data_IF_871280287063
#
_entry.id   IF_871280287063
#
_cell.length_a   1.000
_cell.length_b   1.000
_cell.length_c   1.000
_cell.angle_alpha   90.00
_cell.angle_beta   90.00
_cell.angle_gamma   90.00
#
_symmetry.space_group_name_H-M   'P 1'
#
loop_
_entity.id
_entity.type
_entity.pdbx_description
1 polymer ?
#
# COMPACT_ATOMS: atom_id res chain seq x y z
N UNK A 1 25.29 -3.11 14.91
CA UNK A 1 24.37 -3.47 13.40
C UNK A 1 25.32 -3.30 12.39
N UNK A 2 26.68 -2.86 12.31
CA UNK A 2 27.88 -2.72 11.69
C UNK A 2 27.81 -4.45 11.65
N UNK A 3 28.53 -5.01 12.18
CA UNK A 3 29.04 -6.63 12.63
C UNK A 3 28.19 -7.67 11.95
N UNK A 4 26.91 -7.40 11.95
CA UNK A 4 26.12 -8.38 11.65
C UNK A 4 26.81 -8.41 9.59
N UNK A 5 26.41 -6.73 9.19
CA UNK A 5 26.70 -6.77 7.65
C UNK A 5 28.10 -7.53 7.22
N UNK A 6 28.83 -6.90 7.82
CA UNK A 6 30.07 -7.84 7.50
C UNK A 6 30.30 -9.05 7.55
N UNK A 7 29.54 -9.83 8.66
CA UNK A 7 29.74 -11.25 8.66
C UNK A 7 28.53 -11.30 7.21
N UNK A 8 27.80 -11.05 7.19
CA UNK A 8 26.54 -11.64 5.45
C UNK A 8 27.46 -11.57 4.31
N UNK A 9 28.19 -10.24 4.55
CA UNK A 9 29.82 -9.84 3.17
C UNK A 9 30.41 -11.68 2.94
N UNK A 10 31.24 -11.73 4.05
CA UNK A 10 32.21 -12.79 4.42
C UNK A 10 31.39 -14.11 3.98
N UNK A 11 30.33 -14.29 4.51
CA UNK A 11 29.39 -15.77 3.98
C UNK A 11 29.19 -15.62 2.88
N UNK A 12 28.86 -15.07 1.69
CA UNK A 12 28.61 -14.70 0.75
C UNK A 12 30.02 -14.60 -0.10
N UNK A 13 31.05 -14.43 0.27
CA UNK A 13 32.54 -14.29 -0.85
C UNK A 13 33.03 -15.98 -0.12
N UNK A 14 32.82 -16.46 0.75
CA UNK A 14 33.19 -18.03 1.07
C UNK A 14 32.22 -18.73 0.29
N UNK A 15 30.66 -18.31 0.21
CA UNK A 15 30.03 -19.36 -0.54
C UNK A 15 30.80 -19.30 -2.44
N UNK A 16 30.88 -17.85 -2.51
CA UNK A 16 31.22 -17.53 -3.93
C UNK A 16 33.05 -18.61 -4.33
N UNK A 17 33.82 -18.91 -2.84
CA UNK A 17 34.95 -19.11 -3.39
C UNK A 17 34.93 -20.66 -3.20
N UNK A 18 33.96 -21.15 -2.34
CA UNK A 18 33.91 -22.63 -2.19
C UNK A 18 33.00 -23.20 -3.36
N UNK A 19 32.32 -22.94 -4.35
CA UNK A 19 31.67 -22.88 -5.69
C UNK A 19 32.50 -23.02 -6.60
N UNK A 20 33.94 -22.24 -6.80
CA UNK A 20 34.78 -22.41 -8.36
C UNK A 20 35.61 -23.81 -7.56
N UNK A 21 35.18 -25.07 -7.97
CA UNK A 21 35.55 -25.69 -7.84
C UNK A 21 36.84 -26.15 -8.91
N UNK A 22 37.30 -25.10 -9.54
CA UNK A 22 38.45 -25.12 -10.48
C UNK A 22 40.06 -24.61 -10.00
N UNK A 23 39.31 -24.15 -8.96
CA UNK A 23 40.45 -23.37 -7.94
C UNK A 23 40.68 -24.05 -6.46
N UNK A 24 41.79 -24.74 -5.97
CA UNK A 24 41.87 -25.11 -4.48
C UNK A 24 42.07 -24.02 -3.71
N UNK A 25 41.11 -24.39 -2.27
CA UNK A 25 40.85 -23.19 -1.44
C UNK A 25 41.86 -23.68 -0.34
N UNK A 26 42.54 -23.10 0.14
CA UNK A 26 43.00 -22.82 1.58
C UNK A 26 43.07 -21.70 2.17
N UNK A 27 42.68 -21.65 3.58
CA UNK A 27 42.51 -21.31 4.89
C UNK A 27 42.80 -19.63 4.34
N UNK A 28 44.44 -19.17 4.06
CA UNK A 28 44.84 -18.14 3.78
C UNK A 28 43.90 -17.62 2.39
N UNK A 29 43.91 -18.26 1.47
CA UNK A 29 43.09 -17.87 0.43
C UNK A 29 41.72 -17.53 0.55
N UNK A 30 41.16 -17.96 1.55
CA UNK A 30 40.33 -17.08 2.06
C UNK A 30 39.59 -16.04 3.02
N UNK A 31 40.83 -15.92 3.57
CA UNK A 31 40.72 -14.98 4.38
C UNK A 31 41.19 -13.64 3.34
N UNK A 32 41.88 -13.76 2.44
CA UNK A 32 42.95 -13.01 1.37
C UNK A 32 40.91 -11.99 0.40
N UNK A 33 40.39 -13.39 0.40
CA UNK A 33 39.11 -13.18 -0.61
C UNK A 33 38.26 -12.39 0.46
N UNK A 34 38.26 -12.96 1.94
CA UNK A 34 37.10 -12.12 2.65
C UNK A 34 37.66 -10.84 2.84
N UNK A 35 39.26 -10.73 3.28
CA UNK A 35 39.10 -8.66 3.47
C UNK A 35 39.21 -8.10 2.28
N UNK A 36 39.63 -8.81 0.94
CA UNK A 36 39.57 -7.68 -0.14
C UNK A 36 37.80 -7.36 -0.66
N UNK A 37 36.68 -8.27 -0.24
CA UNK A 37 35.47 -8.30 -0.40
C UNK A 37 34.84 -7.16 0.60
N UNK A 38 35.77 -6.99 1.97
CA UNK A 38 35.52 -6.50 2.50
C UNK A 38 36.00 -5.12 2.82
N UNK A 39 36.80 -4.99 2.11
CA UNK A 39 37.89 -3.33 1.26
C UNK A 39 37.17 -2.82 0.10
N UNK A 40 36.64 -3.56 -0.35
CA UNK A 40 36.06 -3.49 -1.62
C UNK A 40 34.39 -2.19 -1.47
N UNK A 41 34.05 -3.16 -0.33
CA UNK A 41 32.39 -2.76 0.19
C UNK A 41 32.44 -1.81 1.34
N UNK A 42 33.30 -1.78 2.17
CA UNK A 42 33.58 -0.58 3.16
C UNK A 42 34.74 0.86 3.09
N UNK A 43 35.35 0.36 1.88
CA UNK A 43 36.40 1.30 1.34
C UNK A 43 38.01 1.69 2.68
N UNK A 44 37.86 1.00 3.59
CA UNK A 44 39.00 0.82 4.33
C UNK A 44 39.41 -0.53 4.55
N UNK A 45 41.23 -0.57 4.88
CA UNK A 45 41.45 -1.89 4.60
C UNK A 45 41.18 -2.50 6.15
N UNK A 46 40.42 -3.35 6.08
CA UNK A 46 39.68 -4.34 7.05
C UNK A 46 40.42 -5.69 6.70
N UNK A 47 41.73 -6.04 7.01
CA UNK A 47 42.04 -7.41 7.75
C UNK A 47 41.55 -8.05 8.67
N UNK A 48 40.64 -9.67 8.29
CA UNK A 48 40.07 -10.20 8.48
C UNK A 48 41.30 -10.87 9.00
N UNK A 49 40.53 -11.72 10.57
CA UNK A 49 41.66 -12.69 11.25
C UNK A 49 41.17 -14.21 10.45
N UNK A 50 42.17 -14.75 10.82
CA UNK A 50 41.71 -16.39 10.53
C UNK A 50 41.15 -17.11 11.52
N UNK A 51 40.92 -16.29 12.76
CA UNK A 51 39.86 -16.68 13.70
C UNK A 51 38.21 -16.34 13.24
N UNK A 52 38.53 -15.06 12.57
CA UNK A 52 37.02 -14.84 12.31
C UNK A 52 36.60 -16.19 10.97
N UNK A 53 37.32 -16.29 9.81
CA UNK A 53 36.59 -16.87 8.56
C UNK A 53 36.72 -18.49 9.59
N UNK A 54 37.34 -18.84 9.92
CA UNK A 54 37.10 -19.99 11.08
C UNK A 54 35.35 -20.23 11.63
N UNK A 55 35.28 -19.20 12.43
CA UNK A 55 33.76 -19.17 13.40
C UNK A 55 33.00 -19.01 12.17
N UNK A 56 33.05 -18.17 11.06
CA UNK A 56 32.27 -18.08 9.77
C UNK A 56 32.00 -19.26 9.26
N UNK A 57 33.27 -20.02 8.57
CA UNK A 57 32.56 -21.55 8.39
C UNK A 57 32.07 -22.47 9.52
N UNK A 58 32.25 -22.17 10.71
CA UNK A 58 31.54 -23.09 11.95
C UNK A 58 30.06 -22.66 11.93
N UNK A 59 29.76 -21.65 11.51
CA UNK A 59 28.29 -20.97 11.64
C UNK A 59 28.07 -21.52 10.25
N UNK A 60 28.19 -20.97 9.21
CA UNK A 60 27.52 -22.05 8.01
C UNK A 60 27.44 -23.49 7.86
N UNK A 61 28.52 -24.18 8.42
CA UNK A 61 28.40 -25.37 9.02
C UNK A 61 26.95 -25.72 10.21
N UNK A 62 26.56 -25.01 10.95
CA UNK A 62 25.36 -25.37 11.58
C UNK A 62 24.14 -24.79 11.43
N UNK A 63 23.21 -25.57 12.26
CA UNK A 63 21.81 -25.21 11.94
C UNK A 63 20.75 -23.44 12.16
N UNK A 64 22.38 -22.82 13.09
CA UNK A 64 21.91 -21.39 13.60
C UNK A 64 21.56 -20.92 12.14
N UNK A 65 21.73 -20.65 11.37
CA UNK A 65 21.29 -19.64 9.91
C UNK A 65 20.72 -20.24 9.14
N UNK A 66 20.43 -21.76 9.15
CA UNK A 66 19.53 -22.63 8.14
C UNK A 66 20.36 -23.15 7.35
N UNK A 67 21.72 -22.33 6.77
CA UNK A 67 22.28 -22.65 5.69
C UNK A 67 22.65 -24.16 5.87
N UNK A 68 23.45 -25.05 6.93
CA UNK A 68 23.54 -26.57 7.45
C UNK A 68 24.93 -26.78 5.97
N UNK A 69 25.52 -26.05 5.67
CA UNK A 69 26.54 -25.92 4.67
C UNK A 69 27.81 -26.88 4.44
N UNK A 70 27.29 -28.23 3.23
CA UNK A 70 28.54 -29.24 3.48
C UNK A 70 30.16 -28.75 3.24
N UNK A 71 30.55 -28.04 3.75
CA UNK A 71 31.92 -27.97 3.79
C UNK A 71 32.58 -28.75 4.37
N UNK A 72 33.47 -29.10 3.12
CA UNK A 72 34.72 -30.29 3.88
C UNK A 72 35.72 -29.67 3.88
N UNK A 73 36.84 -30.47 4.91
CA UNK A 73 38.30 -30.27 4.10
C UNK A 73 39.06 -31.79 3.50
N UNK A 74 39.60 -31.36 2.62
CA UNK A 74 40.09 -32.72 1.99
C UNK A 74 41.41 -32.40 1.79
N UNK A 75 42.42 -33.67 1.95
CA UNK A 75 43.99 -33.09 2.03
C UNK A 75 44.42 -32.64 2.95
N UNK A 76 43.89 -32.67 4.47
CA UNK A 76 44.14 -31.50 5.45
C UNK A 76 44.42 -30.19 5.54
N UNK A 77 44.01 -29.48 4.45
CA UNK A 77 43.94 -28.26 3.86
C UNK A 77 43.20 -27.55 3.09
N UNK A 78 42.32 -28.04 2.01
CA UNK A 78 41.83 -27.47 1.00
C UNK A 78 40.37 -27.66 1.42
N UNK A 79 39.21 -26.55 1.29
CA UNK A 79 38.18 -26.72 1.53
C UNK A 79 37.13 -26.34 0.35
N UNK A 80 35.86 -26.83 0.23
CA UNK A 80 35.14 -27.24 -0.68
C UNK A 80 33.90 -27.38 -0.04
N UNK A 81 33.03 -27.12 -1.03
CA UNK A 81 31.45 -27.87 -0.74
C UNK A 81 31.64 -29.26 -1.29
N UNK A 82 31.17 -30.37 -0.49
CA UNK A 82 31.00 -31.59 -0.78
C UNK A 82 30.08 -31.90 -2.07
N UNK A 83 28.68 -31.29 -2.48
CA UNK A 83 28.00 -31.10 -3.17
C UNK A 83 28.27 -30.01 -4.08
N UNK A 84 28.22 -30.24 -5.18
CA UNK A 84 28.71 -29.33 -6.33
C UNK A 84 27.86 -28.47 -7.14
N UNK A 85 26.06 -28.70 -6.66
CA UNK A 85 25.34 -27.94 -6.81
C UNK A 85 24.98 -26.96 -5.52
N UNK A 86 25.29 -27.08 -4.38
CA UNK A 86 25.13 -26.52 -2.80
C UNK A 86 25.24 -24.92 -3.21
N UNK A 87 25.02 -23.90 -3.00
CA UNK A 87 25.19 -22.60 -2.47
C UNK A 87 24.43 -22.42 -1.42
N UNK A 88 25.07 -20.99 -0.72
CA UNK A 88 23.92 -20.57 0.64
C UNK A 88 22.80 -19.97 -0.16
N UNK A 89 22.65 -19.63 -1.23
CA UNK A 89 22.08 -18.76 -1.56
C UNK A 89 21.11 -19.39 -2.21
N UNK A 90 21.19 -20.77 -2.58
CA UNK A 90 19.69 -21.74 -3.10
C UNK A 90 19.81 -22.45 -1.47
N UNK A 91 18.84 -21.47 -0.77
CA UNK A 91 17.94 -21.46 0.29
C UNK A 91 16.98 -22.40 -0.06
N UNK A 92 16.88 -23.74 -0.07
CA UNK A 92 15.73 -24.83 -0.15
C UNK A 92 14.49 -23.76 0.04
N UNK A 93 13.89 -23.02 -0.49
CA UNK A 93 12.45 -22.61 -0.48
C UNK A 93 11.58 -24.20 -0.16
N UNK A 94 11.06 -23.96 1.37
CA UNK A 94 10.09 -24.98 1.91
C UNK A 94 9.06 -25.11 0.71
N UNK A 95 8.18 -26.61 1.22
CA UNK A 95 6.85 -27.04 0.45
C UNK A 95 6.01 -25.43 1.30
N UNK A 96 6.05 -25.45 2.57
CA UNK A 96 5.77 -24.42 3.31
C UNK A 96 5.53 -22.76 2.67
N UNK A 97 6.67 -22.39 2.39
CA UNK A 97 7.03 -21.36 1.59
C UNK A 97 6.21 -21.27 0.23
N UNK A 98 6.70 -22.23 -0.64
CA UNK A 98 6.08 -22.20 -1.53
C UNK A 98 4.39 -22.13 -1.94
N UNK A 99 3.69 -22.72 -0.36
CA UNK A 99 2.56 -22.37 -0.64
C UNK A 99 1.82 -21.02 -0.18
N UNK A 100 2.65 -20.76 0.88
CA UNK A 100 2.25 -18.77 1.06
C UNK A 100 2.33 -18.44 -0.04
N UNK A 101 3.60 -18.29 -0.80
CA UNK A 101 3.83 -17.40 -1.68
C UNK A 101 2.80 -17.95 -3.03
N UNK A 102 2.01 -18.83 -3.44
CA UNK A 102 0.83 -19.91 -4.41
C UNK A 102 -0.41 -18.98 -3.62
N UNK A 103 -0.56 -18.63 -2.87
CA UNK A 103 -1.29 -17.79 -1.50
C UNK A 103 -1.44 -16.61 -1.87
N UNK A 104 0.05 -15.88 -1.41
CA UNK A 104 0.05 -14.18 -2.01
C UNK A 104 -0.09 -13.90 -3.34
N UNK A 105 0.42 -14.67 -4.40
CA UNK A 105 0.04 -14.71 -5.71
C UNK A 105 -1.73 -14.81 -6.08
N UNK A 106 -2.50 -15.37 -5.38
CA UNK A 106 -4.08 -15.13 -5.68
C UNK A 106 -4.56 -13.87 -5.35
N UNK A 107 -3.99 -13.61 -4.05
CA UNK A 107 -4.67 -12.14 -3.34
C UNK A 107 -4.07 -11.23 -4.32
N UNK A 108 -2.99 -11.06 -4.92
CA UNK A 108 -2.50 -9.84 -5.92
C UNK A 108 -3.15 -10.22 -7.08
N UNK A 109 -3.50 -11.44 -7.65
CA UNK A 109 -4.66 -11.71 -8.80
C UNK A 109 -5.82 -10.53 -8.92
N UNK A 110 -5.83 -10.25 -7.71
CA UNK A 110 -7.21 -9.53 -7.53
C UNK A 110 -7.05 -7.96 -7.71
N UNK A 111 -5.64 -7.67 -7.61
CA UNK A 111 -5.49 -6.49 -8.14
C UNK A 111 -5.01 -5.78 -9.63
N UNK A 112 -4.95 -7.32 -10.65
CA UNK A 112 -4.40 -7.43 -11.80
C UNK A 112 -5.27 -6.19 -12.61
N UNK A 113 -6.46 -6.13 -12.27
CA UNK A 113 -7.51 -4.90 -12.88
C UNK A 113 -7.66 -3.68 -12.23
N UNK A 114 -6.91 -3.09 -11.51
CA UNK A 114 -6.63 -1.88 -11.10
C UNK A 114 -5.28 -1.43 -12.12
N UNK A 115 -5.75 -0.44 -13.07
CA UNK A 115 -4.72 0.08 -13.58
C UNK A 115 -3.58 0.81 -13.51
N UNK A 116 -3.36 0.80 -11.68
CA UNK A 116 -1.92 0.89 -11.51
C UNK A 116 -0.97 -0.12 -11.58
N UNK A 117 -1.13 -1.00 -11.97
CA UNK A 117 -0.67 -2.24 -11.65
C UNK A 117 -0.31 -2.94 -13.15
N UNK A 118 -0.94 -2.08 -13.85
CA UNK A 118 -0.12 -2.85 -15.49
C UNK A 118 1.10 -3.42 -15.54
N UNK A 119 2.42 -2.49 -14.96
CA UNK A 119 3.72 -3.01 -14.78
C UNK A 119 3.86 -4.02 -13.91
N UNK A 120 3.11 -4.33 -12.97
CA UNK A 120 3.26 -4.89 -11.50
C UNK A 120 2.42 -6.77 -12.43
N UNK A 121 1.90 -6.33 -13.63
CA UNK A 121 1.75 -7.92 -14.39
C UNK A 121 2.54 -8.71 -14.48
N UNK A 122 3.64 -7.98 -15.16
CA UNK A 122 4.71 -8.43 -15.70
C UNK A 122 5.68 -9.09 -14.63
N UNK A 123 5.79 -8.82 -13.13
CA UNK A 123 6.55 -9.15 -11.80
C UNK A 123 5.46 -10.58 -11.49
N UNK A 124 3.77 -10.19 -11.38
CA UNK A 124 3.32 -11.01 -10.93
C UNK A 124 3.24 -12.45 -11.79
N UNK A 125 3.74 -12.34 -13.01
CA UNK A 125 4.07 -13.24 -13.93
C UNK A 125 5.23 -14.23 -14.21
N UNK A 126 6.39 -13.45 -13.51
CA UNK A 126 7.85 -13.72 -13.29
C UNK A 126 6.87 -14.48 -12.13
N UNK A 127 6.71 -13.98 -11.57
CA UNK A 127 6.43 -14.63 -9.91
C UNK A 127 5.82 -15.56 -10.09
N UNK A 128 5.25 -16.16 -10.57
CA UNK A 128 4.11 -16.96 -11.10
C UNK A 128 5.03 -18.78 -12.33
N UNK A 129 6.08 -17.60 -13.00
CA UNK A 129 6.55 -18.38 -13.44
C UNK A 129 7.88 -19.02 -12.84
N UNK A 130 8.28 -18.28 -11.67
CA UNK A 130 9.67 -18.96 -10.41
C UNK A 130 8.92 -19.78 -9.56
N UNK A 131 7.49 -19.59 -9.13
CA UNK A 131 7.51 -20.89 -8.58
C UNK A 131 6.32 -21.01 -9.29
N UNK A 132 6.57 -23.12 -9.28
CA UNK A 132 5.79 -23.98 -10.02
C UNK A 132 4.11 -24.28 -10.33
N UNK A 133 3.99 -22.81 -10.08
CA UNK A 133 2.65 -22.50 -9.86
C UNK A 133 1.85 -23.03 -11.47
N UNK A 134 1.78 -24.12 -11.81
CA UNK A 134 1.01 -25.08 -12.72
C UNK A 134 -0.54 -25.13 -12.31
N UNK A 135 -1.04 -24.49 -11.67
CA UNK A 135 -3.02 -23.98 -11.85
C UNK A 135 -3.41 -22.71 -12.59
N UNK A 136 -3.75 -23.43 -13.41
CA UNK A 136 -3.96 -22.41 -14.81
C UNK A 136 -5.37 -22.59 -15.23
N UNK A 137 -6.78 -22.83 -13.73
CA UNK A 137 -7.83 -22.98 -13.37
C UNK A 137 -8.41 -22.98 -11.92
N UNK A 138 -8.07 -21.85 -11.69
CA UNK A 138 -8.27 -20.99 -10.34
C UNK A 138 -9.70 -20.18 -9.82
N UNK A 139 -10.53 -20.32 -10.19
CA UNK A 139 -11.34 -19.41 -9.91
C UNK A 139 -10.83 -18.30 -8.53
N UNK A 140 -10.56 -17.41 -8.48
CA UNK A 140 -10.85 -16.37 -7.32
C UNK A 140 -11.48 -16.82 -6.19
N UNK A 141 -10.72 -17.51 -4.90
CA UNK A 141 -11.33 -17.53 -3.86
C UNK A 141 -11.46 -16.26 -3.23
N UNK A 142 -11.05 -15.45 -3.35
CA UNK A 142 -11.33 -13.69 -2.87
C UNK A 142 -11.46 -13.43 -3.92
N UNK A 143 -12.98 -12.54 -3.90
CA UNK A 143 -13.40 -11.66 -4.86
C UNK A 143 -13.97 -10.17 -4.09
N UNK A 144 -12.95 -9.18 -4.94
CA UNK A 144 -13.49 -8.28 -4.62
C UNK A 144 -14.40 -7.44 -5.70
N UNK A 145 -15.00 -6.30 -4.54
CA UNK A 145 -15.65 -5.75 -6.00
C UNK A 145 -15.21 -4.99 -6.99
N UNK A 146 -15.68 -4.94 -8.08
CA UNK A 146 -15.09 -4.48 -9.77
C UNK A 146 -15.81 -3.50 -9.65
N UNK A 147 -15.16 -1.99 -10.51
CA UNK A 147 -16.07 -1.23 -11.14
C UNK A 147 -15.63 -1.33 -12.26
N UNK A 148 -15.82 -2.15 -13.42
CA UNK A 148 -14.66 -2.39 -14.53
C UNK A 148 -15.45 -0.90 -15.59
N UNK A 149 -16.43 -0.28 -15.51
CA UNK A 149 -17.01 0.90 -16.13
C UNK A 149 -16.63 2.30 -15.15
N UNK A 150 -15.47 2.20 -14.47
CA UNK A 150 -15.26 3.07 -13.88
C UNK A 150 -14.50 3.68 -14.71
N UNK A 151 -14.30 4.96 -15.30
CA UNK A 151 -13.72 6.11 -15.97
C UNK A 151 -12.33 6.76 -15.02
N UNK A 152 -11.41 7.12 -15.85
CA UNK A 152 -10.32 8.12 -14.63
C UNK A 152 -9.74 7.05 -14.34
N UNK A 153 -9.38 5.60 -14.36
CA UNK A 153 -8.59 5.00 -13.55
C UNK A 153 -7.14 5.10 -14.71
N UNK A 154 -7.30 5.61 -15.92
CA UNK A 154 -6.38 5.39 -16.83
C UNK A 154 -5.19 6.56 -16.79
N UNK A 155 -5.90 7.90 -15.73
CA UNK A 155 -5.63 8.98 -14.89
C UNK A 155 -4.17 8.71 -13.59
N UNK A 156 -4.34 7.65 -13.42
CA UNK A 156 -3.54 7.19 -11.87
C UNK A 156 -2.49 7.25 -12.03
N UNK A 157 -1.63 6.54 -13.09
CA UNK A 157 -0.17 6.47 -13.32
C UNK A 157 0.06 7.67 -13.49
N UNK A 158 -0.35 8.69 -14.52
CA UNK A 158 -0.11 9.62 -15.05
C UNK A 158 0.11 10.55 -13.56
N UNK A 159 -0.95 11.03 -12.75
CA UNK A 159 -1.18 11.34 -11.37
C UNK A 159 -0.09 11.10 -10.38
N UNK A 160 0.26 9.58 -10.19
CA UNK A 160 1.21 9.10 -9.26
C UNK A 160 2.11 9.55 -9.58
N UNK A 161 3.10 9.39 -10.70
CA UNK A 161 4.49 9.95 -10.94
C UNK A 161 4.47 11.66 -10.72
N UNK A 162 3.49 12.36 -11.54
CA UNK A 162 3.53 13.55 -10.95
C UNK A 162 3.59 13.97 -9.57
N UNK A 163 2.61 13.24 -8.37
CA UNK A 163 3.33 13.84 -7.18
C UNK A 163 4.47 13.50 -6.94
N UNK A 164 5.14 12.27 -7.14
CA UNK A 164 6.34 11.34 -6.72
C UNK A 164 7.52 12.29 -7.42
N UNK A 165 7.28 13.10 -8.39
CA UNK A 165 8.35 13.83 -9.21
C UNK A 165 8.20 15.23 -8.98
N UNK A 166 6.94 15.76 -7.78
CA UNK A 166 6.78 17.35 -7.67
C UNK A 166 6.34 18.04 -9.04
N UNK A 167 5.51 17.22 -10.15
CA UNK A 167 5.70 18.15 -11.27
C UNK A 167 3.95 18.64 -11.20
N UNK A 168 3.92 19.99 -12.03
CA UNK A 168 2.43 20.51 -12.17
C UNK A 168 1.91 20.26 -13.48
N UNK A 169 0.69 20.58 -13.50
CA UNK A 169 -0.38 19.50 -14.30
C UNK A 169 -1.07 20.71 -14.93
N UNK A 170 -1.42 20.48 -16.24
CA UNK A 170 -2.65 20.97 -16.83
C UNK A 170 -3.93 20.26 -17.16
N UNK A 171 -4.59 20.62 -16.16
CA UNK A 171 -5.51 19.51 -16.16
C UNK A 171 -7.10 20.25 -17.04
N UNK A 172 -7.83 19.28 -17.79
CA UNK A 172 -8.96 20.37 -18.19
C UNK A 172 -9.63 18.86 -17.53
N UNK A 173 -11.18 19.79 -16.81
CA UNK A 173 -11.78 18.70 -15.87
C UNK A 173 -13.31 19.71 -16.43
N UNK A 174 -14.59 18.62 -16.09
CA UNK A 174 -15.91 18.52 -16.25
C UNK A 174 -16.96 18.34 -15.43
N UNK A 175 -16.62 19.14 -14.04
CA UNK A 175 -17.90 19.04 -13.18
C UNK A 175 -19.09 18.71 -13.70
N UNK A 176 -20.11 17.84 -12.82
CA UNK A 176 -21.42 17.45 -13.45
C UNK A 176 -22.09 18.86 -13.77
N UNK A 177 -21.97 19.94 -12.27
CA UNK A 177 -22.72 21.03 -12.58
C UNK A 177 -22.62 22.26 -13.53
N UNK A 178 -20.64 21.99 -14.27
CA UNK A 178 -20.44 22.88 -15.02
C UNK A 178 -21.03 22.90 -16.17
N UNK A 179 -21.82 23.48 -16.96
CA UNK A 179 -21.88 23.71 -18.10
C UNK A 179 -20.51 23.40 -19.13
N UNK A 180 -19.44 24.38 -18.81
CA UNK A 180 -18.49 24.00 -20.03
C UNK A 180 -17.45 23.65 -19.16
N UNK A 181 -16.04 22.89 -20.20
CA UNK A 181 -15.00 22.37 -19.43
C UNK A 181 -14.39 23.80 -18.91
N UNK A 182 -13.50 23.57 -17.90
CA UNK A 182 -12.11 24.44 -17.18
C UNK A 182 -10.89 23.96 -17.02
N UNK A 183 -10.21 24.73 -17.48
CA UNK A 183 -8.88 24.31 -17.73
C UNK A 183 -8.36 25.07 -16.37
N UNK A 184 -7.64 23.99 -15.56
CA UNK A 184 -6.90 24.20 -14.17
C UNK A 184 -5.32 24.04 -14.12
N UNK A 185 -4.45 24.49 -13.86
CA UNK A 185 -3.24 24.57 -13.29
C UNK A 185 -3.54 24.00 -11.47
N UNK A 186 -2.72 22.62 -11.58
CA UNK A 186 -3.23 22.41 -10.53
C UNK A 186 -1.76 21.59 -9.96
N UNK A 187 -1.25 21.98 -8.81
CA UNK A 187 -0.32 21.17 -7.67
C UNK A 187 -0.90 19.45 -7.15
N UNK A 188 -0.67 18.50 -7.42
CA UNK A 188 -1.13 17.31 -7.27
C UNK A 188 -0.93 16.91 -5.76
N UNK A 189 -1.05 16.71 -4.48
CA UNK A 189 -0.78 16.25 -3.69
C UNK A 189 -0.98 14.95 -2.74
N UNK A 190 -2.09 14.18 -3.26
CA UNK A 190 -2.97 13.39 -3.01
C UNK A 190 -3.53 12.36 -3.95
N UNK A 191 -3.55 11.01 -3.75
CA UNK A 191 -4.69 10.06 -4.63
C UNK A 191 -5.40 9.22 -3.36
N UNK A 192 -6.81 9.47 -3.41
CA UNK A 192 -7.70 8.95 -2.36
C UNK A 192 -8.52 8.42 -3.02
N UNK A 193 -8.38 6.66 -2.72
CA UNK A 193 -9.81 5.94 -3.00
C UNK A 193 -11.31 5.83 -2.11
N UNK A 194 -12.45 6.18 -2.71
CA UNK A 194 -13.38 5.98 -1.57
C UNK A 194 -14.55 5.59 -2.10
N UNK A 195 -15.28 4.88 -1.59
CA UNK A 195 -16.65 4.05 -2.13
C UNK A 195 -15.95 3.61 -3.94
N UNK A 196 -15.33 2.89 -3.63
CA UNK A 196 -15.20 2.46 -5.69
C UNK A 196 -14.57 3.03 -6.77
N UNK A 197 -14.11 4.52 -6.13
CA UNK A 197 -13.89 5.69 -6.74
C UNK A 197 -12.78 6.30 -6.43
N UNK A 198 -11.84 6.74 -7.72
CA UNK A 198 -10.80 7.58 -7.27
C UNK A 198 -10.75 9.22 -7.30
N UNK A 199 -10.07 9.97 -5.93
CA UNK A 199 -9.87 11.45 -6.17
C UNK A 199 -8.73 11.68 -6.06
N UNK A 200 -8.15 12.76 -6.25
CA UNK A 200 -7.17 13.55 -6.61
C UNK A 200 -7.55 14.71 -5.57
N UNK A 201 -6.49 14.85 -4.46
CA UNK A 201 -6.54 16.09 -3.97
C UNK A 201 -5.18 17.49 -4.35
N UNK A 202 -5.72 18.20 -4.69
CA UNK A 202 -5.00 19.26 -5.47
C UNK A 202 -4.53 20.76 -4.77
N UNK A 203 -3.84 21.41 -4.85
CA UNK A 203 -4.00 22.91 -5.17
C UNK A 203 -4.34 23.50 -6.36
N UNK A 204 -5.46 24.14 -6.24
CA UNK A 204 -5.92 24.91 -7.41
C UNK A 204 -5.07 25.98 -7.97
N UNK A 205 -4.91 26.66 -9.02
CA UNK A 205 -4.25 27.69 -9.28
C UNK A 205 -4.42 28.47 -8.48
N UNK A 206 -3.34 29.29 -8.07
CA UNK A 206 -2.39 30.13 -7.32
C UNK A 206 -2.53 29.74 -5.73
N UNK A 207 -2.58 28.14 -5.52
CA UNK A 207 -1.67 27.61 -4.60
C UNK A 207 -2.64 27.60 -3.46
N UNK A 208 -3.86 28.26 -2.95
CA UNK A 208 -4.54 28.82 -2.17
C UNK A 208 -5.97 27.89 -1.24
N UNK A 209 -5.95 26.91 -2.13
CA UNK A 209 -7.44 26.16 -1.97
C UNK A 209 -6.97 24.71 -2.42
N UNK A 210 -7.08 23.83 -1.69
CA UNK A 210 -6.95 22.44 -1.73
C UNK A 210 -8.43 21.86 -1.98
N UNK A 211 -8.72 21.05 -3.28
CA UNK A 211 -9.53 20.85 -4.14
C UNK A 211 -9.19 19.06 -4.06
N UNK A 212 -10.95 18.65 -4.01
CA UNK A 212 -10.61 17.37 -4.43
C UNK A 212 -11.44 17.22 -5.59
N UNK A 213 -10.84 16.64 -7.03
CA UNK A 213 -11.40 16.13 -8.25
C UNK A 213 -11.44 14.90 -8.67
N UNK A 214 -12.68 14.46 -8.77
CA UNK A 214 -13.20 13.35 -8.98
C UNK A 214 -12.46 12.41 -10.01
N UNK A 215 -11.58 11.45 -10.65
CA UNK A 215 -10.62 11.30 -11.46
C UNK A 215 -12.10 11.13 -12.93
N UNK A 216 -12.78 10.24 -12.55
CA UNK A 216 -14.07 10.19 -13.74
C UNK A 216 -14.85 11.34 -14.67
N UNK A 217 -14.40 12.22 -14.14
CA UNK A 217 -14.72 13.97 -14.78
C UNK A 217 -13.23 14.23 -15.09
N UNK A 218 -12.52 13.88 -15.24
CA UNK A 218 -11.28 14.44 -16.13
C UNK A 218 -11.14 14.28 -17.37
N UNK A 219 -10.99 15.23 -18.25
CA UNK A 219 -11.19 15.36 -19.86
C UNK A 219 -9.67 14.90 -20.02
N UNK A 220 -8.72 15.45 -19.70
CA UNK A 220 -7.04 15.39 -20.18
C UNK A 220 -6.58 15.92 -19.11
N UNK A 221 -4.91 15.38 -19.28
CA UNK A 221 -3.91 16.07 -18.32
C UNK A 221 -2.95 15.77 -19.02
N UNK A 222 -2.28 17.06 -18.80
CA UNK A 222 -0.31 17.45 -19.53
C UNK A 222 0.23 18.12 -18.36
N UNK A 223 1.28 17.84 -19.24
CA UNK A 223 2.47 18.61 -18.16
C UNK A 223 2.07 20.06 -18.29
N UNK A 224 2.08 20.91 -17.24
CA UNK A 224 2.42 22.53 -17.33
C UNK A 224 3.63 22.58 -18.12
N UNK A 225 3.68 23.30 -19.27
CA UNK A 225 4.48 24.01 -20.21
C UNK A 225 5.15 25.38 -19.80
N UNK A 226 4.38 25.81 -18.62
CA UNK A 226 4.98 26.90 -18.14
C UNK A 226 6.29 26.10 -16.82
N UNK A 227 7.03 27.16 -16.88
CA UNK A 227 7.81 26.73 -15.53
C UNK A 227 7.19 27.38 -14.22
N UNK A 228 6.89 26.45 -13.80
CA UNK A 228 5.63 26.69 -12.20
C UNK A 228 6.46 25.84 -11.39
N UNK A 229 7.03 26.41 -10.16
CA UNK A 229 7.33 25.70 -9.16
C UNK A 229 6.24 24.95 -8.33
N UNK A 230 6.33 23.89 -8.26
CA UNK A 230 5.37 22.83 -7.54
C UNK A 230 5.14 23.33 -6.11
N UNK A 231 4.79 23.57 -5.70
CA UNK A 231 3.81 24.10 -3.93
C UNK A 231 3.52 22.55 -3.58
N UNK A 232 4.35 21.91 -2.95
CA UNK A 232 4.16 21.01 -1.44
C UNK A 232 3.82 21.10 -0.22
N UNK A 233 2.55 20.65 0.12
CA UNK A 233 2.11 21.01 0.99
C UNK A 233 1.96 19.62 2.18
N UNK A 234 2.81 18.68 2.27
CA UNK A 234 3.14 17.72 2.57
C UNK A 234 1.92 17.09 3.36
N UNK A 235 0.78 16.52 2.63
CA UNK A 235 -0.45 16.32 3.20
C UNK A 235 -0.17 14.87 3.67
N UNK A 236 -0.32 14.80 4.90
CA UNK A 236 -0.81 13.62 5.41
C UNK A 236 -2.18 13.20 5.14
N UNK A 237 -2.10 11.96 4.36
CA UNK A 237 -3.95 11.98 4.13
C UNK A 237 -4.69 11.13 5.58
N UNK A 238 -4.27 10.73 6.79
CA UNK A 238 -4.32 10.76 7.66
C UNK A 238 -5.04 11.39 8.62
N UNK A 239 -4.11 12.45 8.93
CA UNK A 239 -4.60 13.61 9.29
C UNK A 239 -5.76 14.68 8.38
N UNK A 240 -5.58 14.61 7.22
CA UNK A 240 -5.88 15.43 6.60
C UNK A 240 -7.76 14.87 6.47
N UNK A 241 -8.23 13.46 6.26
CA UNK A 241 -9.22 12.96 6.19
C UNK A 241 -9.95 12.68 7.63
N UNK A 242 -8.97 13.13 8.84
CA UNK A 242 -9.22 12.16 10.06
C UNK A 242 -10.83 12.78 10.56
N UNK A 243 -11.20 13.67 10.11
CA UNK A 243 -12.52 13.81 10.87
C UNK A 243 -13.46 14.31 10.04
N UNK A 244 -13.77 13.48 8.84
CA UNK A 244 -14.51 13.10 7.66
C UNK A 244 -14.90 12.17 7.73
N UNK A 245 -16.16 11.61 6.93
CA UNK A 245 -16.11 10.69 5.60
C UNK A 245 -16.34 10.68 4.67
N UNK A 246 -15.41 10.14 4.11
CA UNK A 246 -14.91 9.97 2.93
C UNK A 246 -14.07 11.13 2.04
N UNK A 247 -14.44 11.85 1.25
CA UNK A 247 -13.31 12.40 0.36
C UNK A 247 -13.43 14.29 0.51
N UNK A 248 -14.40 14.62 1.28
CA UNK A 248 -15.15 16.14 1.02
C UNK A 248 -14.45 16.68 2.29
N UNK A 249 -13.68 17.79 1.95
CA UNK A 249 -13.12 18.02 3.42
C UNK A 249 -13.10 19.70 3.56
N UNK A 250 -13.59 20.36 4.07
CA UNK A 250 -13.76 21.78 4.50
C UNK A 250 -13.13 22.41 5.46
N UNK A 251 -11.97 23.35 4.89
CA UNK A 251 -11.14 24.01 5.99
C UNK A 251 -11.95 24.86 6.88
N UNK A 252 -13.16 25.24 6.76
CA UNK A 252 -14.26 26.45 7.87
C UNK A 252 -15.44 25.93 8.15
N UNK A 253 -15.40 24.19 8.25
CA UNK A 253 -16.11 23.67 8.84
C UNK A 253 -15.32 23.03 9.97
N UNK A 254 -15.32 23.04 11.64
CA UNK A 254 -15.57 22.35 12.84
C UNK A 254 -16.00 20.94 12.36
N UNK A 255 -15.18 20.02 13.31
CA UNK A 255 -16.02 18.71 13.18
C UNK A 255 -16.78 18.74 14.75
N UNK A 256 -17.82 18.56 14.68
CA UNK A 256 -19.15 18.44 15.95
C UNK A 256 -19.89 17.26 15.61
N UNK A 257 -20.26 17.30 17.37
CA UNK A 257 -20.73 15.66 17.59
C UNK A 257 -22.08 15.52 16.96
N UNK A 258 -22.14 14.09 16.26
CA UNK A 258 -23.40 13.91 16.01
C UNK A 258 -23.84 12.73 16.25
N UNK A 259 -25.08 12.42 16.72
CA UNK A 259 -25.91 11.68 18.02
C UNK A 259 -27.14 10.95 16.67
N UNK A 260 -27.08 9.86 16.51
CA UNK A 260 -27.96 9.15 15.89
C UNK A 260 -28.00 8.09 16.75
N UNK A 261 -29.29 7.50 16.37
CA UNK A 261 -29.82 5.99 17.32
C UNK A 261 -30.47 5.37 16.13
N UNK A 262 -29.90 3.85 16.16
CA UNK A 262 -30.01 2.52 15.26
C UNK A 262 -30.88 1.82 15.47
N UNK A 263 -31.84 1.44 14.97
CA UNK A 263 -32.37 0.05 15.24
C UNK A 263 -31.78 -1.19 15.92
N UNK A 264 -32.33 -2.18 16.99
CA UNK A 264 -32.08 -3.23 17.26
C UNK A 264 -31.17 -4.60 16.27
N UNK A 265 -32.04 -3.99 14.84
CA UNK A 265 -31.79 -5.29 14.51
C UNK A 265 -30.47 -4.50 13.46
N UNK A 266 -29.80 -3.39 13.15
CA UNK A 266 -29.24 -3.25 12.23
C UNK A 266 -28.19 -2.36 13.10
N UNK A 267 -28.32 -2.03 14.63
CA UNK A 267 -27.00 -2.26 15.64
C UNK A 267 -25.82 -3.12 15.01
N UNK A 268 -26.04 -4.15 15.22
CA UNK A 268 -24.85 -5.27 15.30
C UNK A 268 -24.41 -4.73 13.85
N UNK A 269 -24.52 -4.31 12.73
CA UNK A 269 -23.63 -3.87 11.54
C UNK A 269 -23.03 -2.60 11.75
N UNK A 270 -23.76 -1.69 12.42
CA UNK A 270 -22.84 -0.33 12.92
C UNK A 270 -21.81 -0.43 13.60
N UNK A 271 -21.51 -1.54 14.39
CA UNK A 271 -20.70 -1.79 15.56
C UNK A 271 -19.64 -2.61 15.44
N UNK A 272 -20.15 -3.60 14.29
CA UNK A 272 -18.91 -3.97 13.17
C UNK A 272 -18.04 -3.11 11.86
N UNK A 273 -19.14 -2.67 11.62
CA UNK A 273 -18.60 -1.72 10.26
C UNK A 273 -18.90 0.04 10.87
N UNK A 274 -18.23 0.67 12.00
CA UNK A 274 -18.34 1.34 12.16
C UNK A 274 -17.92 2.63 11.38
N UNK A 275 -19.37 3.93 11.26
CA UNK A 275 -19.45 5.00 10.22
C UNK A 275 -18.17 5.94 10.23
N UNK A 276 -17.54 6.34 11.37
CA UNK A 276 -16.09 6.48 11.79
C UNK A 276 -15.20 6.62 13.07
N UNK A 277 -13.99 6.45 12.61
CA UNK A 277 -13.30 5.82 13.70
C UNK A 277 -13.01 6.62 14.88
N UNK A 278 -14.22 7.58 15.30
CA UNK A 278 -14.06 8.22 16.59
C UNK A 278 -16.00 7.63 17.08
N UNK A 279 -16.60 6.95 16.87
CA UNK A 279 -17.72 6.22 16.88
C UNK A 279 -17.52 5.64 18.63
N UNK A 280 -18.62 5.93 19.03
CA UNK A 280 -19.04 5.78 20.40
C UNK A 280 -19.93 4.97 20.97
N UNK A 281 -20.64 4.00 21.45
CA UNK A 281 -21.51 3.80 21.64
C UNK A 281 -21.85 4.56 23.12
N UNK A 282 -23.31 4.81 22.82
CA UNK A 282 -23.66 5.55 24.55
C UNK A 282 -24.71 4.91 24.81
N UNK A 283 -25.67 4.24 24.67
CA UNK A 283 -26.75 3.58 24.84
C UNK A 283 -26.98 2.19 23.95
N UNK A 284 -27.42 0.99 24.67
CA UNK A 284 -28.57 0.12 24.38
C UNK A 284 -29.82 0.56 24.92
N UNK A 285 -31.24 0.50 24.32
CA UNK A 285 -32.36 0.18 24.72
C UNK A 285 -33.37 -0.83 24.00
N UNK A 286 -34.45 -0.93 24.43
CA UNK A 286 -35.37 -1.66 23.70
C UNK A 286 -35.69 -1.25 22.40
N UNK A 287 -35.56 0.15 22.16
CA UNK A 287 -35.86 0.50 21.27
C UNK A 287 -34.76 1.07 19.78
N UNK A 288 -33.52 0.90 20.38
CA UNK A 288 -32.09 0.50 19.48
C UNK A 288 -30.84 1.25 20.03
N UNK A 289 -29.86 0.81 19.24
CA UNK A 289 -28.58 1.69 20.00
C UNK A 289 -28.37 3.08 19.28
N UNK A 290 -28.16 4.13 20.31
CA UNK A 290 -27.57 5.33 20.49
C UNK A 290 -25.77 5.35 19.97
N UNK A 291 -25.50 5.79 19.21
CA UNK A 291 -24.15 6.11 18.95
C UNK A 291 -23.57 7.80 18.50
N UNK A 292 -21.89 8.24 18.95
CA UNK A 292 -21.91 9.02 18.51
C UNK A 292 -20.12 9.03 17.83
N UNK A 293 -20.30 9.99 16.92
CA UNK A 293 -19.32 10.29 15.86
C UNK A 293 -19.05 11.58 16.27
N UNK A 294 -17.49 12.16 16.08
CA UNK A 294 -17.55 13.92 15.84
C UNK A 294 -16.61 13.71 14.71
N UNK A 295 -17.46 14.13 13.40
CA UNK A 295 -17.06 14.68 11.98
C UNK A 295 -17.79 15.99 11.81
N UNK A 296 -16.68 16.49 10.93
CA UNK A 296 -17.44 17.42 9.87
C UNK A 296 -19.20 16.82 8.52
N UNK A 297 -20.03 18.13 9.23
CA UNK A 297 -21.03 17.28 8.21
C UNK A 297 -20.99 17.59 7.04
N UNK A 298 -20.58 16.60 5.82
CA UNK A 298 -20.73 16.97 4.31
C UNK A 298 -21.39 15.70 3.69
N UNK A 299 -21.57 15.79 2.62
CA UNK A 299 -22.24 14.98 1.89
C UNK A 299 -22.09 13.91 1.79
N UNK A 300 -21.24 13.34 2.23
CA UNK A 300 -20.83 11.36 3.02
C UNK A 300 -21.51 11.27 3.57
N UNK A 301 -21.33 11.80 4.48
CA UNK A 301 -22.01 11.22 6.04
C UNK A 301 -23.72 11.61 5.51
N UNK A 302 -24.06 12.15 4.91
CA UNK A 302 -25.92 12.42 4.63
C UNK A 302 -25.92 11.34 3.99
N UNK A 303 -25.08 10.68 2.79
CA UNK A 303 -25.66 9.38 2.16
C UNK A 303 -25.50 8.27 3.30
N UNK A 304 -24.62 8.20 4.06
CA UNK A 304 -24.35 7.14 4.92
C UNK A 304 -25.88 7.04 5.85
N UNK A 305 -25.98 8.04 6.24
CA UNK A 305 -27.17 7.88 7.05
C UNK A 305 -28.62 8.19 6.46
N UNK A 306 -28.82 8.73 4.96
CA UNK A 306 -29.73 8.24 4.13
C UNK A 306 -29.95 6.56 3.32
N UNK A 307 -28.66 5.63 3.56
CA UNK A 307 -28.64 4.44 2.80
C UNK A 307 -28.72 3.18 3.81
N UNK A 308 -29.17 4.03 5.25
CA UNK A 308 -30.53 3.14 6.39
C UNK A 308 -31.53 2.99 6.06
N UNK A 309 -31.85 4.47 5.66
CA UNK A 309 -33.48 4.79 5.56
C UNK A 309 -34.16 5.24 7.00
N UNK A 310 -35.07 3.93 7.26
CA UNK A 310 -35.93 3.83 8.19
C UNK A 310 -34.95 3.40 9.83
N UNK A 311 -34.30 3.08 9.59
CA UNK A 311 -33.45 2.16 10.39
C UNK A 311 -32.47 3.60 11.52
N UNK A 312 -32.19 4.61 10.93
CA UNK A 312 -31.41 5.19 11.18
C UNK A 312 -32.52 6.75 11.98
N UNK A 313 -32.29 7.45 12.87
CA UNK A 313 -32.69 8.55 13.33
C UNK A 313 -31.60 9.16 14.08
N UNK A 314 -31.18 10.45 12.80
CA UNK A 314 -30.55 11.90 14.06
C UNK A 314 -31.06 12.47 14.78
N UNK A 315 -30.35 12.48 16.19
CA UNK A 315 -30.99 12.93 17.40
C UNK A 315 -30.17 14.20 17.40
N UNK A 316 -28.64 14.95 16.88
CA UNK A 316 -28.03 16.01 16.89
C UNK A 316 -27.18 15.48 15.99
N UNK A 317 -26.39 16.86 15.62
CA UNK A 317 -26.97 18.09 15.81
C UNK A 317 -28.71 18.31 14.73
N UNK A 318 -29.43 19.75 15.68
CA UNK A 318 -30.28 19.89 14.89
C UNK A 318 -30.58 20.25 13.26
N UNK A 319 -29.02 20.98 12.78
CA UNK A 319 -29.01 21.22 11.52
C UNK A 319 -29.16 20.15 10.36
N UNK A 320 -28.48 18.90 11.08
CA UNK A 320 -28.29 17.27 10.25
C UNK A 320 -29.89 17.05 10.51
N UNK A 321 -30.30 16.87 11.63
CA UNK A 321 -32.16 16.18 11.66
C UNK A 321 -32.75 16.69 10.48
N UNK A 322 -32.73 18.33 10.59
CA UNK A 322 -33.38 18.95 9.43
C UNK A 322 -32.93 18.87 8.33
N UNK A 323 -31.92 18.86 8.10
CA UNK A 323 -31.30 18.50 6.64
C UNK A 323 -31.75 16.96 6.09
N UNK A 324 -31.87 16.11 6.64
CA UNK A 324 -32.04 14.53 6.65
C UNK A 324 -33.60 14.45 6.27
N UNK A 325 -34.28 15.77 7.00
CA UNK A 325 -35.91 15.41 7.07
C UNK A 325 -36.54 15.93 6.15
N UNK A 326 -36.18 17.32 5.69
CA UNK A 326 -36.22 17.51 4.48
C UNK A 326 -36.03 17.06 2.85
N UNK A 327 -34.66 15.85 3.37
CA UNK A 327 -34.23 15.36 1.83
C UNK A 327 -35.43 14.14 1.86
N UNK A 328 -35.70 13.26 2.47
CA UNK A 328 -36.85 12.23 3.18
C UNK A 328 -38.12 12.54 2.35
N UNK A 329 -38.71 13.81 3.02
CA UNK A 329 -39.48 14.35 2.69
C UNK A 329 -39.76 14.41 1.33
N UNK A 330 -38.73 15.22 0.56
CA UNK A 330 -38.72 15.28 -0.68
C UNK A 330 -38.51 13.91 -1.54
N UNK A 331 -37.89 12.88 -0.95
CA UNK A 331 -37.79 11.51 -1.30
C UNK A 331 -39.55 11.21 -1.65
N UNK A 332 -40.33 11.01 -0.52
CA UNK A 332 -41.48 10.80 -0.29
C UNK A 332 -42.43 11.29 -1.31
N UNK A 333 -42.03 12.88 -1.28
CA UNK A 333 -42.91 13.30 -2.60
C UNK A 333 -42.63 12.89 -4.30
N UNK A 334 -41.66 11.80 -4.15
CA UNK A 334 -41.57 11.31 -5.51
C UNK A 334 -42.68 10.24 -5.89
N UNK A 335 -42.74 9.51 -4.98
CA UNK A 335 -43.83 7.91 -4.58
C UNK A 335 -44.74 8.66 -4.46
N UNK A 336 -45.45 9.41 -4.09
CA UNK A 336 -46.96 10.04 -4.10
C UNK A 336 -47.28 11.03 -4.84
#
# INVERSE_FOLDING_TARGET
MASNKNALIRYKTIDQCLRNTFRRWVLDDLIEACSDALYEYEGKDVYVSKRTVQLDIQMMRSDKLGYNAPIEVYQRKFYRYAEEDYSIMNIPVTDHDIKIMNESIQILRQFKDFSLFKEMNGVIERLEDSVYANEKDNIPIIHLEKNDQLKGLEHIDRLYHAIQNKQVLKMVYKSFKARNESEILIHPQLLKEFNNRWFLLALGNKGKLLTTFALDRIVSIHNSEEDIVYIDQHIDGDVYYKDVIGVTVSENVVPELVKFKIDNRNAPYVITKPFHTSQETISKDELGTTFTIKVQINFELERVILGFGDTIEVLAPDRLRTRIHGKLKRALDRYE
#
